data_IF_141840172290
#
_entry.id   IF_141840172290
#
_cell.length_a   1.000
_cell.length_b   1.000
_cell.length_c   1.000
_cell.angle_alpha   90.00
_cell.angle_beta   90.00
_cell.angle_gamma   90.00
#
_symmetry.space_group_name_H-M   'P 1'
#
loop_
_entity.id
_entity.type
_entity.pdbx_description
1 polymer ?
#
# COMPACT_ATOMS: atom_id res chain seq x y z
N UNK A 1 -39.15 -41.15 -12.11
CA UNK A 1 -39.24 -40.60 -10.83
C UNK A 1 -38.42 -39.10 -10.83
N UNK A 2 -38.64 -37.67 -10.40
CA UNK A 2 -38.65 -36.41 -11.20
C UNK A 2 -37.29 -36.13 -9.73
N UNK A 3 -35.96 -35.64 -10.40
CA UNK A 3 -35.25 -35.02 -9.40
C UNK A 3 -35.70 -33.24 -10.03
N UNK A 4 -36.21 -32.94 -8.48
CA UNK A 4 -35.95 -31.31 -8.88
C UNK A 4 -34.45 -30.68 -8.96
N UNK A 5 -34.36 -29.79 -9.64
CA UNK A 5 -33.17 -28.60 -9.39
C UNK A 5 -33.84 -27.18 -8.61
N UNK A 6 -32.87 -27.46 -7.89
CA UNK A 6 -33.34 -26.25 -6.67
C UNK A 6 -32.46 -24.85 -6.94
N UNK A 7 -32.79 -23.79 -8.16
CA UNK A 7 -32.18 -23.11 -8.53
C UNK A 7 -32.05 -21.87 -7.53
N UNK A 8 -30.83 -21.67 -6.82
CA UNK A 8 -30.59 -20.50 -5.65
C UNK A 8 -30.22 -19.14 -6.31
N UNK A 9 -31.43 -18.37 -6.02
CA UNK A 9 -31.58 -16.78 -7.06
C UNK A 9 -30.58 -16.18 -6.17
N UNK A 10 -29.48 -15.63 -6.10
CA UNK A 10 -28.83 -14.51 -5.08
C UNK A 10 -29.02 -13.30 -5.81
N UNK A 11 -30.18 -12.63 -5.26
CA UNK A 11 -30.06 -11.58 -5.49
C UNK A 11 -29.19 -9.97 -5.06
N UNK A 12 -28.30 -9.98 -5.78
CA UNK A 12 -27.35 -8.85 -5.59
C UNK A 12 -28.06 -7.57 -5.69
N UNK A 13 -28.13 -7.04 -4.27
CA UNK A 13 -28.81 -5.71 -4.30
C UNK A 13 -27.61 -4.69 -4.55
N UNK A 14 -28.42 -4.03 -5.85
CA UNK A 14 -27.46 -2.75 -6.45
C UNK A 14 -28.26 -1.41 -5.64
N UNK A 15 -27.29 -0.78 -4.64
CA UNK A 15 -27.79 0.23 -4.11
C UNK A 15 -27.59 1.23 -5.69
N UNK A 16 -29.07 1.87 -6.25
CA UNK A 16 -28.62 3.00 -7.13
C UNK A 16 -28.67 4.17 -6.89
N UNK A 17 -27.12 4.35 -7.13
CA UNK A 17 -26.85 5.90 -7.00
C UNK A 17 -27.59 6.85 -7.73
N UNK A 18 -28.51 7.61 -7.45
CA UNK A 18 -29.42 7.98 -8.58
C UNK A 18 -28.45 9.74 -9.33
N UNK A 19 -27.31 9.71 -8.82
CA UNK A 19 -27.09 11.24 -8.94
C UNK A 19 -25.67 10.91 -10.56
N UNK A 20 -25.63 10.08 -11.15
CA UNK A 20 -24.75 9.80 -11.92
C UNK A 20 -25.07 9.79 -13.68
N UNK A 21 -26.61 9.77 -13.84
CA UNK A 21 -27.22 9.41 -14.85
C UNK A 21 -27.02 10.73 -15.49
N UNK A 22 -26.41 11.66 -15.52
CA UNK A 22 -27.14 13.30 -16.43
C UNK A 22 -25.32 13.14 -16.40
N UNK A 23 -24.00 12.58 -15.84
CA UNK A 23 -22.89 12.89 -16.50
C UNK A 23 -22.44 11.70 -17.14
N UNK A 24 -23.19 10.65 -17.50
CA UNK A 24 -22.65 9.44 -18.36
C UNK A 24 -22.51 10.15 -19.85
N UNK A 25 -23.99 11.19 -20.19
CA UNK A 25 -24.06 11.75 -21.43
C UNK A 25 -22.98 12.36 -21.76
N UNK A 26 -22.23 13.33 -21.18
CA UNK A 26 -21.14 14.60 -21.55
C UNK A 26 -19.81 13.57 -22.05
N UNK A 27 -19.78 12.56 -20.86
CA UNK A 27 -18.39 11.55 -21.32
C UNK A 27 -18.05 11.02 -22.70
N UNK A 28 -19.12 10.48 -23.29
CA UNK A 28 -19.23 10.08 -25.01
C UNK A 28 -18.06 11.18 -25.72
N UNK A 29 -17.70 12.35 -25.74
CA UNK A 29 -17.41 12.84 -26.36
C UNK A 29 -15.69 13.46 -26.14
N UNK A 30 -15.39 13.09 -24.57
CA UNK A 30 -13.75 13.67 -24.42
C UNK A 30 -12.76 13.18 -24.82
N UNK A 31 -12.74 11.83 -25.84
CA UNK A 31 -12.05 11.61 -26.65
C UNK A 31 -12.04 11.87 -28.13
N UNK A 32 -13.04 12.43 -28.66
CA UNK A 32 -13.74 12.95 -29.97
C UNK A 32 -12.38 14.30 -30.00
N UNK A 33 -11.59 14.04 -31.26
CA UNK A 33 -10.54 15.55 -31.61
C UNK A 33 -11.34 16.59 -31.69
N UNK A 34 -12.24 17.35 -32.02
CA UNK A 34 -12.98 18.55 -32.05
C UNK A 34 -12.74 19.12 -30.88
N UNK A 35 -12.73 18.41 -29.64
CA UNK A 35 -12.98 19.00 -28.49
C UNK A 35 -11.55 19.52 -27.33
N UNK A 36 -10.80 20.11 -28.74
CA UNK A 36 -9.46 20.59 -28.36
C UNK A 36 -9.47 22.00 -27.32
N UNK A 37 -10.36 22.79 -27.05
CA UNK A 37 -10.58 23.82 -26.02
C UNK A 37 -12.04 23.97 -25.98
N UNK A 38 -12.18 24.01 -24.50
CA UNK A 38 -13.45 23.58 -23.88
C UNK A 38 -13.52 23.56 -22.52
N UNK A 39 -14.24 24.44 -22.16
CA UNK A 39 -14.71 24.23 -20.40
C UNK A 39 -15.17 22.87 -20.07
N UNK A 40 -14.87 22.19 -18.82
CA UNK A 40 -15.72 21.28 -18.35
C UNK A 40 -15.76 21.30 -17.39
N UNK A 41 -16.03 22.20 -16.83
CA UNK A 41 -16.76 22.68 -15.23
C UNK A 41 -16.91 24.01 -14.97
N UNK A 42 -17.12 24.69 -14.41
CA UNK A 42 -17.42 25.64 -13.97
C UNK A 42 -18.01 25.92 -12.09
N UNK A 43 -16.97 26.03 -11.27
CA UNK A 43 -16.71 26.08 -9.88
C UNK A 43 -16.72 26.85 -9.09
N UNK A 44 -17.98 27.65 -8.41
CA UNK A 44 -17.61 28.87 -8.45
C UNK A 44 -17.49 29.89 -9.04
N UNK A 45 -16.41 30.89 -8.97
CA UNK A 45 -15.75 31.33 -10.26
C UNK A 45 -14.27 31.08 -10.77
N UNK A 46 -14.57 29.88 -10.48
CA UNK A 46 -13.30 29.11 -11.62
C UNK A 46 -13.95 28.22 -12.93
N UNK A 47 -13.45 28.19 -13.90
CA UNK A 47 -13.18 27.45 -14.69
C UNK A 47 -12.42 26.60 -14.71
N UNK A 48 -12.73 25.37 -14.98
CA UNK A 48 -11.81 23.90 -14.93
C UNK A 48 -12.26 23.61 -16.55
N UNK A 49 -10.99 23.69 -17.48
CA UNK A 49 -11.03 23.09 -18.65
C UNK A 49 -10.47 21.60 -19.19
N UNK A 50 -10.98 21.35 -20.42
CA UNK A 50 -10.50 20.03 -20.82
C UNK A 50 -9.27 19.88 -21.07
N UNK A 51 -8.21 21.02 -21.52
CA UNK A 51 -6.83 20.98 -21.35
C UNK A 51 -6.11 20.71 -20.22
N UNK A 52 -6.64 21.40 -18.86
CA UNK A 52 -5.99 21.14 -17.43
C UNK A 52 -6.45 19.58 -17.26
N UNK A 53 -7.84 19.20 -17.55
CA UNK A 53 -7.68 17.82 -17.37
C UNK A 53 -6.88 16.91 -18.07
N UNK A 54 -6.72 17.05 -18.98
CA UNK A 54 -5.98 16.00 -20.33
C UNK A 54 -4.56 16.33 -19.81
N UNK A 55 -3.77 17.33 -19.57
CA UNK A 55 -2.77 17.44 -19.00
C UNK A 55 -1.97 16.78 -17.76
N UNK A 56 -3.00 16.87 -16.85
CA UNK A 56 -3.51 16.13 -15.21
C UNK A 56 -3.40 14.07 -16.07
N UNK A 57 -3.77 14.06 -16.70
CA UNK A 57 -4.54 12.48 -17.62
C UNK A 57 -2.72 11.96 -17.81
N UNK A 58 -2.42 12.57 -18.45
CA UNK A 58 -1.65 12.64 -19.55
C UNK A 58 -0.16 11.56 -18.70
N UNK A 59 0.37 11.65 -17.93
CA UNK A 59 1.12 11.29 -17.53
C UNK A 59 0.80 9.69 -17.29
N UNK A 60 -0.60 8.87 -17.11
CA UNK A 60 -1.63 8.07 -16.51
C UNK A 60 -1.67 7.36 -17.26
N UNK A 61 -2.07 8.14 -18.55
CA UNK A 61 -2.23 7.18 -19.79
C UNK A 61 -1.87 5.44 -20.40
N UNK A 62 0.31 5.55 -20.40
CA UNK A 62 0.75 4.51 -20.57
C UNK A 62 0.32 3.77 -19.99
N UNK A 63 -0.15 3.86 -18.96
CA UNK A 63 0.07 2.46 -17.60
C UNK A 63 -1.34 2.06 -17.94
N UNK A 64 -2.03 2.95 -18.09
CA UNK A 64 -3.47 2.41 -18.44
C UNK A 64 -3.99 1.40 -19.27
N UNK A 65 -3.01 2.17 -20.86
CA UNK A 65 -2.93 1.38 -22.06
C UNK A 65 -2.36 -0.32 -21.84
N UNK A 66 -0.93 0.10 -21.09
CA UNK A 66 -0.26 -1.67 -20.41
C UNK A 66 -1.00 -2.46 -20.03
N UNK A 67 -1.95 -1.49 -19.15
CA UNK A 67 -2.95 -2.89 -17.76
C UNK A 67 -4.29 -3.05 -18.61
N UNK A 68 -4.74 -2.88 -20.14
CA UNK A 68 -6.04 -2.54 -20.73
C UNK A 68 -5.89 -4.05 -21.51
N UNK A 69 -6.84 -5.10 -20.82
CA UNK A 69 -6.67 -6.24 -21.76
C UNK A 69 -7.74 -6.27 -23.07
N UNK A 70 -8.33 -4.92 -23.43
CA UNK A 70 -9.22 -4.67 -24.40
C UNK A 70 -9.48 -3.10 -24.86
N UNK A 71 -9.77 -3.09 -26.19
CA UNK A 71 -10.34 -1.05 -26.28
C UNK A 71 -11.25 -1.13 -25.33
N UNK A 72 -12.29 -1.43 -24.83
CA UNK A 72 -13.78 -1.50 -23.91
C UNK A 72 -12.85 -1.22 -23.12
N UNK A 73 -12.28 -2.00 -22.36
CA UNK A 73 -11.57 -1.75 -20.96
C UNK A 73 -10.98 -0.57 -20.62
N UNK A 74 -9.96 -0.22 -21.53
CA UNK A 74 -9.28 1.21 -22.12
C UNK A 74 -10.05 2.49 -21.99
N UNK A 75 -10.90 2.16 -22.94
CA UNK A 75 -12.19 3.22 -22.85
C UNK A 75 -12.95 3.64 -21.52
N UNK A 76 -13.45 2.46 -20.62
CA UNK A 76 -13.70 2.47 -19.47
C UNK A 76 -12.69 3.28 -18.62
N UNK A 77 -11.65 2.91 -18.48
CA UNK A 77 -10.71 3.04 -17.57
C UNK A 77 -10.34 4.74 -18.04
N UNK A 78 -10.03 5.04 -19.00
CA UNK A 78 -10.07 6.66 -19.39
C UNK A 78 -11.22 7.17 -18.74
N UNK A 79 -12.24 6.91 -18.95
CA UNK A 79 -13.51 7.39 -18.63
C UNK A 79 -13.35 8.23 -17.50
N UNK A 80 -13.26 6.71 -16.36
CA UNK A 80 -13.10 6.67 -14.47
C UNK A 80 -12.16 7.34 -14.39
N UNK A 81 -11.16 7.69 -15.05
CA UNK A 81 -9.77 8.13 -14.60
C UNK A 81 -9.85 10.00 -14.99
N UNK A 82 -11.10 10.10 -16.11
CA UNK A 82 -11.36 11.21 -16.11
C UNK A 82 -12.29 11.91 -15.08
N UNK A 83 -13.19 11.29 -14.78
CA UNK A 83 -14.33 11.68 -13.94
C UNK A 83 -13.19 12.05 -12.59
N UNK A 84 -12.36 11.29 -12.52
CA UNK A 84 -11.22 11.27 -11.08
C UNK A 84 -10.92 12.74 -10.86
N UNK A 85 -10.07 12.54 -11.82
CA UNK A 85 -9.66 14.19 -12.42
C UNK A 85 -10.44 15.29 -11.90
N UNK A 86 -11.29 15.24 -12.81
CA UNK A 86 -12.38 15.96 -12.80
C UNK A 86 -12.93 16.73 -11.38
N UNK A 87 -13.07 15.52 -10.78
CA UNK A 87 -13.68 15.68 -9.67
C UNK A 87 -12.94 16.00 -8.63
N UNK A 88 -11.33 15.82 -8.83
CA UNK A 88 -10.23 16.37 -8.09
C UNK A 88 -9.54 17.50 -8.45
N UNK A 89 -10.04 18.21 -9.23
CA UNK A 89 -10.19 19.70 -9.75
C UNK A 89 -11.33 20.44 -9.27
N UNK A 90 -12.29 19.77 -8.54
CA UNK A 90 -13.48 20.20 -8.35
C UNK A 90 -13.38 20.58 -6.59
N UNK A 91 -12.51 19.84 -5.96
CA UNK A 91 -12.41 19.34 -4.90
C UNK A 91 -11.52 20.22 -4.65
N UNK A 92 -10.66 20.26 -5.26
CA UNK A 92 -9.49 21.29 -5.13
C UNK A 92 -9.62 22.94 -5.07
N UNK A 93 -10.91 23.27 -6.16
CA UNK A 93 -11.55 24.74 -5.96
C UNK A 93 -12.18 25.07 -4.64
N UNK A 94 -12.67 24.03 -4.31
CA UNK A 94 -13.98 24.50 -3.49
C UNK A 94 -13.06 23.83 -1.92
N UNK A 95 -12.18 23.55 -2.13
CA UNK A 95 -11.24 23.52 -0.66
C UNK A 95 -10.80 25.13 -0.41
N UNK A 96 -10.25 25.58 -1.68
CA UNK A 96 -9.63 26.70 -1.68
C UNK A 96 -10.51 28.07 -1.38
N UNK A 97 -11.89 27.58 -1.76
CA UNK A 97 -12.69 28.65 -1.48
C UNK A 97 -13.26 28.71 0.27
N UNK A 98 -13.19 27.39 0.86
CA UNK A 98 -13.14 27.39 2.03
C UNK A 98 -12.21 27.95 2.63
N UNK A 99 -10.98 27.83 2.32
CA UNK A 99 -10.22 28.32 2.98
C UNK A 99 -9.97 30.06 3.15
N UNK A 100 -10.04 30.52 1.95
CA UNK A 100 -10.54 32.14 2.09
C UNK A 100 -12.02 32.23 2.63
N UNK A 101 -13.13 31.42 2.86
CA UNK A 101 -14.17 32.10 3.68
C UNK A 101 -14.20 32.27 4.91
N UNK A 102 -12.98 31.50 5.42
CA UNK A 102 -12.59 30.90 7.05
C UNK A 102 -11.52 31.95 7.16
N UNK A 103 -11.53 33.07 6.25
CA UNK A 103 -10.04 34.18 6.45
C UNK A 103 -9.05 33.27 7.03
N UNK A 104 -8.71 32.20 6.68
CA UNK A 104 -7.58 31.28 6.86
C UNK A 104 -6.30 31.60 6.36
N UNK A 105 -4.84 32.23 7.33
CA UNK A 105 -3.57 32.57 6.17
C UNK A 105 -3.11 31.43 6.40
N UNK A 106 -2.08 31.59 4.96
CA UNK A 106 -1.11 30.76 4.17
C UNK A 106 0.36 32.14 4.73
N UNK A 107 1.25 32.06 5.12
CA UNK A 107 2.33 32.85 5.33
C UNK A 107 2.75 32.37 3.75
N UNK A 108 3.61 33.84 3.26
CA UNK A 108 3.87 33.55 2.01
C UNK A 108 5.40 32.70 1.88
N UNK A 109 5.80 32.44 3.15
CA UNK A 109 7.13 32.09 3.51
C UNK A 109 7.26 30.20 2.69
N UNK A 110 5.80 30.13 3.44
CA UNK A 110 5.61 28.33 2.98
C UNK A 110 5.57 28.04 1.31
N UNK A 111 5.12 29.33 0.94
CA UNK A 111 5.29 29.06 -1.16
C UNK A 111 6.77 29.26 -1.56
N UNK A 112 7.47 30.45 -1.09
CA UNK A 112 8.94 30.68 -1.59
C UNK A 112 9.54 29.39 -1.07
N UNK A 113 9.41 28.82 0.44
CA UNK A 113 10.36 27.67 0.80
C UNK A 113 9.56 26.29 -0.27
N UNK A 114 8.69 26.09 -0.61
CA UNK A 114 8.15 25.27 -1.86
C UNK A 114 8.75 25.08 -3.02
N UNK A 115 8.54 26.63 -3.37
CA UNK A 115 9.12 27.19 -4.45
C UNK A 115 11.05 26.93 -4.61
N UNK A 116 11.63 26.68 -3.59
CA UNK A 116 13.22 26.76 -3.43
C UNK A 116 13.23 25.06 -3.42
N UNK A 117 12.35 24.74 -2.49
CA UNK A 117 12.38 23.36 -2.80
C UNK A 117 12.22 22.51 -4.21
N UNK A 118 11.33 23.21 -4.79
CA UNK A 118 11.32 22.42 -5.89
C UNK A 118 12.69 23.01 -6.97
N UNK A 119 12.78 24.09 -7.04
CA UNK A 119 14.12 24.76 -7.87
C UNK A 119 15.06 23.55 -7.62
N UNK A 120 15.56 23.50 -6.14
CA UNK A 120 16.71 22.69 -5.98
C UNK A 120 16.86 21.39 -5.97
N UNK A 121 15.50 20.55 -6.05
CA UNK A 121 15.19 18.97 -6.29
C UNK A 121 15.28 18.57 -7.49
N UNK A 122 14.34 19.52 -8.10
CA UNK A 122 13.57 18.93 -9.63
C UNK A 122 14.87 19.52 -10.80
N UNK A 123 15.55 21.10 -10.45
CA UNK A 123 16.16 21.57 -11.34
C UNK A 123 17.35 21.99 -10.60
N UNK A 124 17.86 21.36 -9.73
CA UNK A 124 19.69 21.12 -9.39
C UNK A 124 19.78 23.11 -8.88
N UNK A 125 18.81 24.13 -8.64
CA UNK A 125 18.79 25.46 -8.65
C UNK A 125 19.09 25.90 -9.86
N UNK A 126 18.98 25.26 -10.94
CA UNK A 126 19.09 26.18 -12.26
C UNK A 126 17.48 27.26 -12.83
N UNK A 127 17.43 27.74 -12.24
CA UNK A 127 16.40 28.92 -12.23
C UNK A 127 16.22 28.89 -13.71
N UNK A 128 17.02 28.87 -15.01
CA UNK A 128 16.93 29.50 -16.52
C UNK A 128 16.32 28.24 -16.54
N UNK A 129 16.63 26.76 -16.29
CA UNK A 129 15.82 25.50 -16.49
C UNK A 129 14.59 25.67 -16.63
N UNK A 130 14.85 26.07 -15.18
CA UNK A 130 12.89 26.00 -14.72
C UNK A 130 11.89 27.06 -15.19
N UNK A 131 12.64 28.08 -15.22
CA UNK A 131 12.03 29.01 -16.29
C UNK A 131 11.32 28.48 -17.59
N UNK A 132 12.42 28.26 -18.61
CA UNK A 132 11.61 27.48 -19.56
C UNK A 132 11.11 26.36 -19.57
N UNK A 133 10.77 25.61 -18.51
CA UNK A 133 10.15 24.63 -17.96
C UNK A 133 8.74 24.86 -17.81
N UNK A 134 8.22 26.08 -17.19
CA UNK A 134 7.44 27.12 -16.82
C UNK A 134 6.41 27.26 -18.53
N UNK A 135 7.50 28.13 -19.30
CA UNK A 135 7.04 28.74 -20.23
C UNK A 135 6.97 27.78 -21.16
N UNK A 136 7.63 26.45 -21.39
CA UNK A 136 7.15 25.13 -22.06
C UNK A 136 5.34 24.92 -21.74
N UNK A 137 5.30 24.99 -20.38
CA UNK A 137 3.47 24.89 -19.80
C UNK A 137 2.96 26.02 -19.72
N UNK A 138 3.17 26.66 -20.92
CA UNK A 138 2.60 28.15 -20.81
C UNK A 138 1.86 28.69 -19.75
N UNK A 139 2.96 28.93 -18.69
CA UNK A 139 2.82 29.50 -17.06
C UNK A 139 4.07 29.95 -16.92
N UNK A 140 3.38 31.64 -16.26
CA UNK A 140 4.67 32.57 -15.79
C UNK A 140 4.81 32.08 -14.35
N UNK A 141 6.04 32.77 -13.71
CA UNK A 141 6.36 32.28 -12.58
C UNK A 141 5.53 33.21 -11.20
N UNK A 142 4.57 33.75 -11.72
CA UNK A 142 3.69 34.63 -10.90
C UNK A 142 2.28 33.26 -10.80
N UNK A 143 1.43 32.74 -11.81
CA UNK A 143 0.71 31.72 -11.71
C UNK A 143 0.90 30.68 -11.55
N UNK A 144 2.42 30.03 -11.61
CA UNK A 144 2.67 28.95 -10.66
C UNK A 144 2.99 29.18 -9.06
N UNK A 145 3.27 30.16 -8.98
CA UNK A 145 3.51 30.56 -7.37
C UNK A 145 1.97 30.61 -6.83
N UNK A 146 0.46 31.34 -7.81
CA UNK A 146 -0.44 31.04 -7.41
C UNK A 146 -0.93 29.57 -7.07
N UNK A 147 -0.50 29.14 -8.08
CA UNK A 147 -1.07 27.08 -8.03
C UNK A 147 -0.14 26.52 -6.86
N UNK A 148 0.81 27.04 -6.96
CA UNK A 148 1.65 26.31 -5.70
C UNK A 148 1.04 26.81 -4.08
N UNK A 149 0.63 27.74 -4.09
CA UNK A 149 -0.06 28.30 -2.89
C UNK A 149 -1.59 27.79 -2.93
N UNK A 150 -2.21 27.48 -3.67
CA UNK A 150 -3.83 26.51 -3.81
C UNK A 150 -3.28 24.98 -3.31
N UNK A 151 -2.46 24.75 -4.12
CA UNK A 151 -1.78 22.97 -3.49
C UNK A 151 -1.21 23.29 -2.27
N UNK A 152 -0.69 23.75 -1.40
CA UNK A 152 -0.15 24.22 -0.05
C UNK A 152 -1.44 23.92 0.41
N UNK A 153 -2.24 24.87 0.54
CA UNK A 153 -4.18 25.19 0.66
C UNK A 153 -4.68 24.01 1.00
N UNK A 154 -4.80 23.27 -0.10
CA UNK A 154 -5.31 22.00 -0.25
C UNK A 154 -4.55 20.74 0.50
N UNK A 155 -3.47 20.83 0.69
CA UNK A 155 -2.35 19.98 1.70
C UNK A 155 -3.03 20.08 2.87
N UNK A 156 -2.52 21.48 3.48
CA UNK A 156 -3.05 21.54 4.71
C UNK A 156 -4.39 21.17 5.29
N UNK A 157 -5.20 21.87 4.65
CA UNK A 157 -6.58 21.65 4.65
C UNK A 157 -7.10 20.56 4.81
N UNK A 158 -6.65 19.54 4.12
CA UNK A 158 -6.72 17.92 4.01
C UNK A 158 -6.04 17.23 5.33
N UNK A 159 -4.38 17.79 5.38
CA UNK A 159 -4.28 17.44 6.96
C UNK A 159 -4.87 17.65 7.99
N UNK A 160 -5.69 18.91 7.92
CA UNK A 160 -6.19 19.23 9.70
C UNK A 160 -7.39 18.05 9.84
N UNK A 161 -8.09 17.85 8.34
CA UNK A 161 -8.66 16.86 8.48
C UNK A 161 -9.16 15.78 8.86
N UNK A 162 -7.66 14.92 8.38
CA UNK A 162 -7.57 13.96 8.89
C UNK A 162 -6.80 13.45 10.49
N UNK A 163 -6.28 14.64 10.74
CA UNK A 163 -5.74 15.13 12.87
C UNK A 163 -6.64 14.91 13.44
N UNK A 164 -7.62 15.96 12.67
CA UNK A 164 -9.31 15.85 13.92
C UNK A 164 -9.96 14.89 14.43
N UNK A 165 -9.36 13.76 14.44
CA UNK A 165 -10.33 12.53 14.78
C UNK A 165 -9.55 11.13 15.37
N UNK A 166 -8.42 11.50 16.06
CA UNK A 166 -7.52 10.84 16.23
C UNK A 166 -7.83 9.59 17.62
N UNK A 167 -8.98 9.82 18.31
CA UNK A 167 -8.81 8.94 19.24
C UNK A 167 -10.16 8.35 19.25
N UNK A 168 -10.01 7.43 18.82
CA UNK A 168 -10.78 5.70 19.20
C UNK A 168 -11.11 4.80 20.11
N UNK A 169 -12.32 5.21 20.85
CA UNK A 169 -12.86 4.25 22.14
C UNK A 169 -12.22 3.40 22.22
N UNK A 170 -12.05 2.49 23.22
CA UNK A 170 -12.00 1.06 23.62
C UNK A 170 -12.99 -0.06 23.02
N UNK A 171 -14.44 0.41 23.12
CA UNK A 171 -15.37 0.37 22.78
C UNK A 171 -15.31 -0.44 21.34
N UNK A 172 -14.68 0.75 20.45
CA UNK A 172 -14.77 0.65 19.22
C UNK A 172 -14.01 -0.36 19.12
N UNK A 173 -12.57 -0.21 19.31
CA UNK A 173 -11.73 -1.35 19.43
C UNK A 173 -11.78 -2.98 19.52
N UNK A 174 -12.83 -3.13 20.93
CA UNK A 174 -13.10 -4.50 20.85
C UNK A 174 -14.42 -4.59 19.87
N UNK A 175 -15.31 -3.83 19.42
CA UNK A 175 -16.22 -4.15 18.41
C UNK A 175 -15.56 -4.79 17.03
N UNK A 176 -14.84 -3.69 16.62
CA UNK A 176 -13.87 -4.26 15.04
C UNK A 176 -13.21 -5.51 15.45
N UNK A 177 -12.63 -5.90 16.32
CA UNK A 177 -11.88 -6.80 16.90
C UNK A 177 -12.79 -8.47 16.77
N UNK A 178 -14.27 -8.03 17.53
CA UNK A 178 -15.11 -9.36 17.73
C UNK A 178 -15.82 -9.03 16.28
N UNK A 179 -15.95 -8.45 15.43
CA UNK A 179 -16.48 -8.07 13.75
C UNK A 179 -15.63 -8.78 12.71
N UNK A 180 -14.28 -8.82 13.48
CA UNK A 180 -13.44 -9.01 12.42
C UNK A 180 -11.95 -10.01 13.07
N UNK A 181 -12.54 -11.15 13.67
CA UNK A 181 -11.86 -11.60 14.14
C UNK A 181 -11.04 -12.87 12.94
N UNK A 182 -11.29 -13.01 12.04
CA UNK A 182 -10.76 -14.22 11.25
C UNK A 182 -9.80 -13.06 10.35
N UNK A 183 -9.68 -11.93 10.37
CA UNK A 183 -8.03 -11.30 10.01
C UNK A 183 -7.17 -11.31 10.84
N UNK A 184 -7.71 -11.86 12.17
CA UNK A 184 -6.60 -11.90 12.98
C UNK A 184 -6.24 -12.99 13.02
N UNK A 185 -6.43 -14.15 12.90
CA UNK A 185 -6.23 -15.64 12.63
C UNK A 185 -4.59 -15.83 11.91
N UNK A 186 -3.71 -16.40 12.60
CA UNK A 186 -2.41 -16.53 12.33
C UNK A 186 -2.30 -17.80 12.52
N UNK A 187 -1.94 -18.66 10.94
CA UNK A 187 -1.11 -20.11 10.98
C UNK A 187 -0.03 -20.17 11.82
N UNK A 188 0.11 -21.88 12.50
CA UNK A 188 1.44 -22.01 13.06
C UNK A 188 2.54 -21.84 12.41
N UNK A 189 3.38 -21.07 12.95
CA UNK A 189 4.55 -20.73 12.58
C UNK A 189 5.97 -21.18 13.58
N UNK A 190 6.85 -21.51 12.88
CA UNK A 190 8.57 -21.26 13.50
C UNK A 190 9.40 -20.62 13.19
N UNK A 191 9.93 -19.57 13.95
CA UNK A 191 11.27 -18.66 13.79
C UNK A 191 12.49 -19.90 13.78
N UNK A 192 12.71 -20.26 12.69
CA UNK A 192 14.11 -21.23 12.37
C UNK A 192 15.52 -20.76 12.28
N UNK A 193 16.46 -21.27 12.62
CA UNK A 193 17.64 -21.17 11.60
C UNK A 193 18.05 -22.97 11.48
N UNK A 194 18.91 -22.92 10.66
CA UNK A 194 19.52 -24.21 9.99
C UNK A 194 20.95 -24.19 9.52
N UNK A 195 21.49 -24.97 9.65
CA UNK A 195 22.91 -25.56 9.44
C UNK A 195 22.29 -26.48 7.90
N UNK A 196 22.91 -26.83 6.66
CA UNK A 196 22.89 -27.35 5.94
C UNK A 196 24.07 -27.70 5.91
N UNK A 197 24.65 -29.03 5.66
CA UNK A 197 25.59 -29.43 4.80
C UNK A 197 25.43 -30.26 3.81
N UNK A 198 26.65 -30.35 3.06
CA UNK A 198 26.38 -31.26 1.50
C UNK A 198 27.74 -31.74 1.43
N UNK A 199 28.10 -33.32 1.65
CA UNK A 199 29.06 -33.96 1.05
C UNK A 199 29.81 -33.53 0.28
N UNK A 200 30.90 -33.30 -0.26
CA UNK A 200 32.17 -33.22 -1.39
C UNK A 200 32.00 -34.20 -2.10
N UNK A 201 32.38 -34.70 -3.49
CA UNK A 201 32.16 -35.91 -4.14
C UNK A 201 33.87 -36.60 -3.86
N UNK A 202 34.59 -35.89 -2.88
CA UNK A 202 35.49 -36.94 -2.63
C UNK A 202 35.84 -36.92 -1.05
N UNK A 203 34.88 -36.86 -0.37
CA UNK A 203 35.02 -36.42 0.96
C UNK A 203 33.80 -38.25 1.42
N UNK A 204 35.01 -38.34 2.28
CA UNK A 204 34.70 -40.49 3.37
C UNK A 204 33.65 -39.77 4.33
N UNK A 205 32.83 -40.62 3.79
CA UNK A 205 31.78 -40.35 5.13
C UNK A 205 31.81 -40.55 6.70
N UNK A 206 32.93 -40.97 7.09
CA UNK A 206 33.31 -40.95 8.11
C UNK A 206 33.59 -39.10 8.57
N UNK A 207 34.69 -38.27 7.63
CA UNK A 207 34.77 -36.92 7.71
C UNK A 207 33.49 -36.05 8.16
N UNK A 208 32.16 -36.23 7.13
CA UNK A 208 31.06 -35.95 7.34
C UNK A 208 30.17 -36.18 8.70
N UNK A 209 30.52 -37.28 8.98
CA UNK A 209 30.39 -37.64 10.73
C UNK A 209 30.90 -36.80 11.84
N UNK A 210 32.16 -36.78 11.71
CA UNK A 210 33.08 -36.04 12.57
C UNK A 210 32.65 -34.53 12.67
N UNK A 211 32.35 -34.09 11.77
CA UNK A 211 32.01 -32.51 11.62
C UNK A 211 30.55 -32.59 11.83
N UNK A 212 29.61 -33.59 11.78
CA UNK A 212 28.24 -33.69 12.52
C UNK A 212 28.84 -33.22 14.32
N UNK A 213 29.49 -34.57 14.58
CA UNK A 213 30.29 -34.35 15.95
C UNK A 213 30.54 -33.35 16.88
N UNK A 214 31.35 -32.83 16.04
CA UNK A 214 31.76 -31.58 16.53
C UNK A 214 30.65 -30.49 16.41
N UNK A 215 29.56 -30.22 15.39
CA UNK A 215 28.69 -29.50 15.75
C UNK A 215 27.95 -29.67 17.42
N UNK A 216 27.45 -30.91 17.28
CA UNK A 216 27.16 -30.88 18.50
C UNK A 216 27.79 -30.67 19.70
N UNK A 217 29.07 -30.97 19.55
CA UNK A 217 29.97 -30.74 21.07
C UNK A 217 29.99 -29.48 21.15
N UNK A 218 29.91 -28.52 20.39
CA UNK A 218 30.06 -26.60 20.60
C UNK A 218 28.71 -26.52 20.71
N UNK A 219 27.26 -27.02 20.09
CA UNK A 219 26.07 -26.85 20.78
C UNK A 219 26.18 -27.19 22.11
N UNK A 220 26.65 -28.47 22.72
CA UNK A 220 26.36 -28.86 23.68
C UNK A 220 27.28 -27.77 25.00
N UNK A 221 28.37 -27.60 24.66
CA UNK A 221 29.23 -26.65 25.25
C UNK A 221 29.11 -25.30 25.34
N UNK A 222 27.42 -25.05 24.96
CA UNK A 222 26.79 -23.69 24.95
C UNK A 222 27.49 -22.89 23.87
N UNK A 223 28.20 -23.00 22.75
CA UNK A 223 28.36 -21.82 21.85
C UNK A 223 26.84 -21.52 20.99
N UNK A 224 26.30 -20.65 21.24
CA UNK A 224 25.53 -20.14 20.38
C UNK A 224 24.99 -20.80 18.82
N UNK A 225 23.75 -21.33 18.62
CA UNK A 225 23.79 -21.66 17.38
C UNK A 225 23.71 -20.91 15.92
N UNK A 226 23.30 -19.87 15.95
CA UNK A 226 23.96 -19.09 15.11
C UNK A 226 25.35 -18.77 14.87
N UNK A 227 26.36 -19.19 15.62
CA UNK A 227 27.93 -19.20 15.62
C UNK A 227 28.33 -20.16 14.70
N UNK A 228 27.37 -21.40 15.47
CA UNK A 228 27.98 -22.84 14.82
C UNK A 228 27.43 -22.90 13.25
N UNK A 229 26.36 -22.33 12.99
CA UNK A 229 25.82 -22.27 11.63
C UNK A 229 26.54 -21.07 10.85
N UNK A 230 27.24 -20.06 11.40
CA UNK A 230 28.67 -19.34 10.91
C UNK A 230 29.55 -20.25 10.66
N UNK A 231 29.83 -20.89 11.50
CA UNK A 231 31.00 -21.64 11.19
C UNK A 231 31.04 -22.69 10.05
N UNK A 232 29.79 -23.74 10.40
CA UNK A 232 30.06 -25.02 9.48
C UNK A 232 28.54 -25.10 8.40
N UNK A 233 27.72 -24.08 8.34
CA UNK A 233 26.46 -24.13 7.45
C UNK A 233 27.37 -24.20 5.70
N UNK A 234 26.81 -24.63 4.95
CA UNK A 234 27.26 -24.65 3.77
C UNK A 234 26.31 -23.74 3.07
N UNK A 235 24.95 -23.27 3.45
CA UNK A 235 23.61 -22.88 3.18
C UNK A 235 24.57 -21.13 2.64
N UNK A 236 23.62 -20.75 1.93
CA UNK A 236 23.34 -19.15 1.59
C UNK A 236 23.49 -17.98 2.45
N UNK A 237 22.34 -18.16 3.94
CA UNK A 237 22.28 -17.95 4.78
C UNK A 237 23.85 -17.80 5.88
N UNK A 238 24.60 -18.55 5.61
CA UNK A 238 25.23 -18.92 6.55
C UNK A 238 26.23 -18.02 7.12
N UNK A 239 26.15 -16.65 6.61
CA UNK A 239 26.79 -15.09 7.35
C UNK A 239 26.29 -14.58 8.03
N UNK A 240 24.33 -14.81 8.41
CA UNK A 240 23.13 -14.62 9.06
C UNK A 240 22.65 -15.89 9.68
N UNK A 241 24.01 -16.80 10.82
CA UNK A 241 23.96 -17.36 11.22
C UNK A 241 22.52 -18.48 10.93
N UNK A 242 22.69 -19.09 9.83
CA UNK A 242 21.47 -19.70 9.06
C UNK A 242 19.96 -19.51 9.54
N UNK A 243 20.07 -17.78 10.01
CA UNK A 243 18.81 -17.33 10.10
C UNK A 243 17.61 -17.52 8.41
N UNK A 244 16.27 -18.04 8.81
CA UNK A 244 15.23 -18.43 7.60
C UNK A 244 14.77 -17.52 8.14
N UNK A 245 13.90 -16.96 9.31
CA UNK A 245 13.19 -16.59 9.81
C UNK A 245 11.65 -17.12 10.53
N UNK A 246 10.64 -16.46 10.33
CA UNK A 246 8.96 -16.82 10.77
C UNK A 246 9.11 -18.23 9.77
N UNK A 247 9.02 -19.66 9.33
CA UNK A 247 8.51 -20.48 8.60
C UNK A 247 7.27 -20.65 9.11
N UNK A 248 5.71 -21.02 7.74
CA UNK A 248 4.98 -22.14 8.00
C UNK A 248 5.30 -23.48 7.28
N UNK A 249 4.19 -23.94 7.76
CA UNK A 249 4.22 -25.34 7.12
C UNK A 249 4.69 -26.09 6.02
N UNK A 250 3.89 -25.25 5.35
CA UNK A 250 4.22 -25.59 3.34
C UNK A 250 5.22 -24.98 3.25
N UNK A 251 6.24 -24.17 3.64
CA UNK A 251 7.07 -23.65 2.93
C UNK A 251 8.91 -24.31 3.12
N UNK A 252 8.15 -25.36 3.93
CA UNK A 252 9.44 -26.44 4.25
C UNK A 252 9.14 -27.61 3.67
N UNK A 253 10.08 -28.77 2.82
CA UNK A 253 9.42 -30.10 2.64
C UNK A 253 9.23 -30.68 3.93
N UNK A 254 8.26 -31.73 3.48
CA UNK A 254 7.54 -32.59 4.57
C UNK A 254 8.29 -33.06 6.01
N UNK A 255 9.27 -33.63 5.40
CA UNK A 255 10.43 -34.13 6.67
C UNK A 255 11.29 -32.89 7.78
N UNK A 256 11.18 -31.72 6.65
CA UNK A 256 12.07 -31.04 7.90
C UNK A 256 10.90 -30.25 8.73
N UNK A 257 9.89 -30.10 8.31
CA UNK A 257 8.71 -29.20 8.59
C UNK A 257 7.94 -30.70 9.58
N UNK A 258 7.91 -31.51 9.54
CA UNK A 258 7.33 -33.21 10.97
C UNK A 258 8.80 -32.64 11.74
N UNK A 259 9.74 -32.50 11.36
CA UNK A 259 10.69 -32.16 12.56
C UNK A 259 10.47 -30.82 13.49
N UNK A 260 10.56 -30.19 12.89
CA UNK A 260 10.58 -28.42 12.61
C UNK A 260 9.44 -28.40 13.81
N UNK A 261 8.19 -28.38 13.42
CA UNK A 261 7.10 -28.29 14.44
C UNK A 261 6.97 -29.33 15.73
N UNK A 262 7.61 -29.81 15.46
CA UNK A 262 7.80 -30.90 16.96
C UNK A 262 8.95 -30.85 17.89
N UNK A 263 9.79 -29.33 17.71
CA UNK A 263 10.89 -29.20 18.39
C UNK A 263 9.97 -28.06 19.36
N UNK A 264 11.09 -27.89 20.71
CA UNK A 264 10.54 -26.84 21.81
C UNK A 264 11.11 -25.75 21.45
N UNK A 265 10.51 -24.52 21.71
CA UNK A 265 11.16 -23.55 21.35
C UNK A 265 13.12 -23.98 22.52
N UNK A 266 14.13 -23.07 21.47
CA UNK A 266 15.34 -23.48 21.66
C UNK A 266 15.95 -24.55 21.46
N UNK A 267 15.26 -25.04 21.12
CA UNK A 267 15.93 -26.67 21.11
C UNK A 267 16.30 -26.99 19.64
N UNK A 268 17.23 -27.69 19.00
CA UNK A 268 17.83 -28.05 18.22
C UNK A 268 17.53 -29.68 17.81
N UNK A 269 17.45 -30.19 16.45
CA UNK A 269 17.21 -31.64 15.95
C UNK A 269 18.33 -32.24 15.95
N UNK A 270 18.27 -33.49 15.85
CA UNK A 270 19.21 -34.60 15.53
C UNK A 270 18.81 -34.21 13.95
N UNK A 271 20.55 -34.75 13.00
CA UNK A 271 20.63 -34.44 11.60
C UNK A 271 19.76 -35.31 10.95
N UNK A 272 19.08 -34.73 10.05
CA UNK A 272 18.07 -35.00 9.04
C UNK A 272 18.70 -35.31 7.78
N UNK A 273 18.83 -36.28 7.02
CA UNK A 273 19.23 -36.83 5.73
C UNK A 273 18.10 -36.81 4.62
N UNK A 274 18.15 -35.73 3.91
CA UNK A 274 17.35 -35.38 2.72
C UNK A 274 18.14 -35.74 1.80
N UNK A 275 18.21 -36.61 0.40
CA UNK A 275 18.61 -36.69 -0.49
C UNK A 275 20.33 -36.64 0.07
N UNK A 276 20.48 -35.65 -0.92
CA UNK A 276 22.89 -35.82 -0.58
C UNK A 276 22.99 -34.65 0.66
N UNK A 277 22.15 -34.15 1.24
CA UNK A 277 21.96 -32.92 2.35
C UNK A 277 21.46 -33.48 3.73
N UNK A 278 22.07 -32.81 4.61
CA UNK A 278 21.90 -32.87 5.54
C UNK A 278 21.82 -31.82 6.84
N UNK A 279 20.50 -32.03 7.36
CA UNK A 279 20.49 -30.57 8.06
C UNK A 279 19.83 -30.63 9.35
N UNK A 280 20.56 -30.07 10.19
CA UNK A 280 20.16 -29.69 11.42
C UNK A 280 19.28 -28.24 11.69
N UNK A 281 18.32 -28.16 12.29
CA UNK A 281 17.20 -27.33 12.07
C UNK A 281 17.05 -26.64 13.98
N UNK A 282 17.20 -25.48 14.37
CA UNK A 282 17.02 -24.86 15.41
C UNK A 282 16.06 -23.61 15.68
N UNK A 283 14.73 -24.05 16.25
CA UNK A 283 13.85 -23.34 16.66
C UNK A 283 14.33 -22.20 18.00
N UNK A 284 13.98 -21.20 17.24
CA UNK A 284 14.78 -20.01 18.15
C UNK A 284 13.29 -19.64 18.88
N UNK A 285 12.02 -19.72 18.13
CA UNK A 285 10.60 -19.28 18.48
C UNK A 285 9.55 -20.30 17.98
N UNK A 286 8.38 -20.05 18.77
CA UNK A 286 7.28 -20.53 17.71
C UNK A 286 6.36 -20.03 17.95
N UNK A 287 5.01 -19.84 16.81
CA UNK A 287 3.43 -19.49 17.36
C UNK A 287 2.73 -20.35 17.23
N UNK A 288 1.49 -20.46 17.93
CA UNK A 288 0.30 -21.46 17.94
C UNK A 288 -0.56 -20.76 17.04
N UNK A 289 -1.03 -21.84 15.97
CA UNK A 289 -2.08 -21.25 15.08
C UNK A 289 -2.92 -21.13 15.86
N UNK A 290 -4.14 -19.92 15.73
CA UNK A 290 -4.76 -19.23 16.12
C UNK A 290 -5.29 -17.68 15.98
N UNK A 291 -6.27 -17.44 16.92
CA UNK A 291 -6.54 -15.63 16.59
C UNK A 291 -6.05 -15.10 17.37
N UNK A 292 -5.17 -14.26 17.49
CA UNK A 292 -4.13 -13.44 17.98
C UNK A 292 -5.07 -12.60 19.06
N UNK A 293 -4.78 -12.47 20.08
CA UNK A 293 -5.68 -11.95 21.58
C UNK A 293 -5.61 -10.44 20.87
N UNK A 294 -6.64 -9.58 21.70
CA UNK A 294 -6.87 -8.05 21.28
C UNK A 294 -5.63 -7.13 21.72
N UNK A 295 -5.28 -7.39 22.77
CA UNK A 295 -4.00 -6.84 23.33
C UNK A 295 -2.77 -6.96 22.87
N UNK A 296 -2.85 -8.10 21.80
CA UNK A 296 -1.58 -8.07 20.77
C UNK A 296 -1.73 -7.38 19.09
N UNK A 297 -2.87 -7.26 18.66
CA UNK A 297 -3.39 -6.60 17.15
C UNK A 297 -4.00 -5.01 17.83
N UNK A 298 -4.44 -4.66 19.39
CA UNK A 298 -4.76 -3.36 19.41
C UNK A 298 -4.31 -2.52 18.70
N UNK A 299 -3.18 -2.33 18.70
CA UNK A 299 -2.46 -1.23 18.04
C UNK A 299 -2.65 -1.07 16.40
N UNK A 300 -2.67 -2.17 15.95
CA UNK A 300 -2.94 -2.52 14.46
C UNK A 300 -4.95 -1.94 14.11
N UNK A 301 -5.36 -2.62 15.25
CA UNK A 301 -7.01 -2.12 15.35
C UNK A 301 -6.49 -0.36 15.12
N UNK A 302 -6.16 -0.13 16.03
CA UNK A 302 -6.14 1.48 16.33
C UNK A 302 -5.75 2.12 14.82
N UNK A 303 -4.86 2.03 14.54
CA UNK A 303 -4.22 2.52 13.16
C UNK A 303 -5.32 2.05 11.94
N UNK A 304 -5.50 1.18 12.16
CA UNK A 304 -7.23 0.98 10.79
C UNK A 304 -8.27 1.45 11.24
N UNK A 305 -8.64 1.94 12.38
CA UNK A 305 -9.75 2.59 12.45
C UNK A 305 -9.82 4.16 12.53
N UNK A 306 -8.55 4.60 12.61
CA UNK A 306 -8.12 5.56 12.58
C UNK A 306 -8.01 6.24 11.43
N UNK A 307 -7.69 5.33 10.35
CA UNK A 307 -7.24 5.75 8.82
C UNK A 307 -8.51 5.73 8.11
N UNK A 308 -9.96 4.81 9.01
CA UNK A 308 -10.77 4.32 8.23
C UNK A 308 -11.74 5.34 8.97
N UNK A 309 -11.68 6.30 9.85
CA UNK A 309 -12.60 7.73 10.44
C UNK A 309 -11.96 8.98 9.32
N UNK A 310 -11.02 8.91 9.30
CA UNK A 310 -10.00 9.84 8.66
C UNK A 310 -10.38 9.95 7.29
N UNK A 311 -10.46 8.77 6.94
CA UNK A 311 -11.16 9.12 5.02
C UNK A 311 -13.01 9.03 5.18
N UNK A 312 -13.70 8.87 6.01
CA UNK A 312 -14.83 9.01 6.01
C UNK A 312 -15.46 10.65 6.54
N UNK A 313 -14.33 11.15 7.39
CA UNK A 313 -14.70 12.58 7.29
C UNK A 313 -14.12 13.28 6.71
N UNK A 314 -13.29 12.97 5.85
CA UNK A 314 -12.51 13.69 4.46
C UNK A 314 -13.92 13.65 3.42
N UNK A 315 -14.33 12.69 3.06
CA UNK A 315 -15.11 12.40 2.37
C UNK A 315 -16.88 13.03 2.66
N UNK A 316 -17.06 12.85 4.12
CA UNK A 316 -18.16 13.47 4.17
C UNK A 316 -18.15 15.51 4.34
N UNK A 317 -16.93 15.71 4.80
CA UNK A 317 -16.47 17.44 4.09
C UNK A 317 -16.68 17.54 3.09
N UNK A 318 -15.70 17.09 2.15
CA UNK A 318 -15.91 17.16 0.34
C UNK A 318 -17.20 16.88 0.11
N UNK A 319 -18.24 15.76 0.58
CA UNK A 319 -19.01 16.38 -0.31
C UNK A 319 -20.36 17.15 0.29
N UNK A 320 -19.78 17.31 1.60
CA UNK A 320 -20.39 19.13 2.31
C UNK A 320 -20.00 20.13 1.22
N UNK A 321 -19.02 20.08 0.81
CA UNK A 321 -18.32 21.31 0.34
C UNK A 321 -19.42 21.30 -1.28
N UNK A 322 -18.90 20.01 -1.49
CA UNK A 322 -20.08 20.09 -3.24
C UNK A 322 -21.58 20.13 -3.36
N UNK A 323 -22.18 20.11 -1.69
CA UNK A 323 -23.78 20.35 -2.10
C UNK A 323 -23.79 21.85 -2.08
N UNK A 324 -23.45 22.53 -1.45
CA UNK A 324 -23.06 24.10 -1.10
C UNK A 324 -22.71 24.91 -1.95
N UNK A 325 -21.53 24.03 -3.01
CA UNK A 325 -21.12 25.11 -3.79
C UNK A 325 -21.57 25.29 -5.24
N UNK A 326 -21.87 26.32 -5.92
CA UNK A 326 -22.22 26.30 -7.22
C UNK A 326 -21.45 25.18 -8.14
N UNK A 327 -21.99 24.25 -9.19
CA UNK A 327 -21.44 23.59 -9.77
C UNK A 327 -21.86 23.51 -11.20
N UNK A 328 -21.02 23.58 -12.36
CA UNK A 328 -21.82 23.60 -13.83
C UNK A 328 -20.84 22.57 -14.54
N UNK A 329 -21.76 21.77 -15.03
CA UNK A 329 -20.36 20.83 -16.14
C UNK A 329 -21.46 20.95 -17.75
N UNK A 330 -19.99 20.84 -18.43
CA UNK A 330 -20.15 21.15 -20.06
C UNK A 330 -20.32 20.04 -20.76
#
# INVERSE_FOLDING_TARGET
MRISTLTLFTTLLIAALPALSGLAQTVHNVWDPPFRQGIAAEVENKVITFEEIRREMSPLIPRIRESARSRTEFTQRMQELYLEVLQNFIDRVLIVEEFKEKEFNLPQSFVENEWDRILIEDFENDRSRFLEYLEAQGKNAREFRADLRDRIIVSVMRSEKRKSQSQISPERIEQFYNENKINFYEEEAVKLRIIMLRPLADENPDQMRQTIERIYEELEAGTPFADVASKYSQDSRRDRGGDWGWIQRPDLKDELSAVAFTLEKEAYSEAITLGEQIFILYVEDQRDEGIQPINEVRDRIEEILASQLARQSQQQWLERLRREAYIRYY
#
